data_IF_545889666186
#
_entry.id   IF_545889666186
#
_cell.length_a   1.000
_cell.length_b   1.000
_cell.length_c   1.000
_cell.angle_alpha   90.00
_cell.angle_beta   90.00
_cell.angle_gamma   90.00
#
_symmetry.space_group_name_H-M   'P 1'
#
loop_
_entity.id
_entity.type
_entity.pdbx_description
1 polymer ?
#
# COMPACT_ATOMS: atom_id res chain seq x y z
N UNK A 1 -26.98 10.82 15.46
CA UNK A 1 -25.36 10.33 15.86
C UNK A 1 -24.94 8.98 16.60
N UNK A 2 -26.19 7.95 16.14
CA UNK A 2 -25.95 6.82 16.38
C UNK A 2 -25.39 5.98 15.15
N UNK A 3 -26.56 6.21 14.15
CA UNK A 3 -26.36 5.79 12.41
C UNK A 3 -24.95 5.90 11.90
N UNK A 4 -23.70 6.94 12.66
CA UNK A 4 -22.64 7.43 12.04
C UNK A 4 -21.91 6.56 13.02
N UNK A 5 -22.04 6.67 14.11
CA UNK A 5 -21.13 5.64 15.04
C UNK A 5 -21.07 4.14 14.96
N UNK A 6 -22.72 3.85 14.20
CA UNK A 6 -22.27 2.43 13.54
C UNK A 6 -21.97 2.33 12.74
N UNK A 7 -22.04 2.92 11.78
CA UNK A 7 -21.06 2.81 10.10
C UNK A 7 -19.60 3.17 10.57
N UNK A 8 -18.96 3.95 11.44
CA UNK A 8 -17.76 4.08 11.35
C UNK A 8 -17.24 2.73 12.59
N UNK A 9 -17.83 2.19 12.86
CA UNK A 9 -17.69 0.81 13.62
C UNK A 9 -17.72 0.05 13.07
N UNK A 10 -18.52 -0.53 11.86
CA UNK A 10 -18.98 -1.16 10.99
C UNK A 10 -17.74 -1.53 9.64
N UNK A 11 -17.06 -0.04 9.41
CA UNK A 11 -15.77 0.22 8.84
C UNK A 11 -14.60 -0.51 9.55
N UNK A 12 -14.73 0.31 10.93
CA UNK A 12 -13.26 -0.41 11.63
C UNK A 12 -13.24 -1.76 11.91
N UNK A 13 -14.43 -2.50 12.04
CA UNK A 13 -13.90 -3.64 12.19
C UNK A 13 -13.88 -4.49 10.57
N UNK A 14 -13.77 -3.84 9.36
CA UNK A 14 -14.27 -4.16 8.24
C UNK A 14 -12.68 -4.07 8.12
N UNK A 15 -12.41 -2.75 8.03
CA UNK A 15 -10.48 -2.45 8.22
C UNK A 15 -9.44 -3.42 9.09
N UNK A 16 -9.52 -3.46 10.40
CA UNK A 16 -8.86 -5.17 10.80
C UNK A 16 -9.13 -5.90 10.65
N UNK A 17 -10.05 -6.83 10.02
CA UNK A 17 -10.09 -7.80 9.44
C UNK A 17 -9.49 -7.90 7.39
N UNK A 18 -9.46 -6.70 6.88
CA UNK A 18 -8.82 -6.85 5.68
C UNK A 18 -7.39 -6.29 6.37
N UNK A 19 -6.80 -5.80 7.09
CA UNK A 19 -5.68 -5.34 7.78
C UNK A 19 -4.76 -6.78 8.21
N UNK A 20 -5.60 -7.66 9.03
CA UNK A 20 -5.45 -9.35 9.47
C UNK A 20 -5.07 -10.16 7.53
N UNK A 21 -6.21 -9.98 6.69
CA UNK A 21 -5.79 -10.92 5.57
C UNK A 21 -4.81 -10.65 5.19
N UNK A 22 -4.21 -9.25 4.28
CA UNK A 22 -3.49 -8.38 3.78
C UNK A 22 -1.96 -8.96 4.47
N UNK A 23 -1.94 -8.77 5.97
CA UNK A 23 -0.99 -9.05 6.89
C UNK A 23 -0.50 -10.65 6.65
N UNK A 24 -1.39 -11.21 6.94
CA UNK A 24 -0.91 -12.78 7.05
C UNK A 24 -0.66 -13.22 5.37
N UNK A 25 -1.67 -12.63 4.77
CA UNK A 25 -1.79 -13.29 3.49
C UNK A 25 -0.43 -12.81 2.90
N UNK A 26 0.36 -11.62 2.80
CA UNK A 26 1.72 -10.97 2.28
C UNK A 26 2.63 -11.48 3.16
N UNK A 27 2.08 -12.28 4.34
CA UNK A 27 3.66 -13.38 4.76
C UNK A 27 3.52 -14.87 4.58
N UNK A 28 2.10 -15.21 4.21
CA UNK A 28 2.35 -16.33 3.65
C UNK A 28 2.74 -16.40 2.35
N UNK A 29 2.45 -15.21 1.71
CA UNK A 29 3.14 -15.17 -0.28
C UNK A 29 4.66 -14.99 -0.09
N UNK A 30 4.97 -14.50 1.42
CA UNK A 30 6.74 -14.09 1.45
C UNK A 30 7.31 -15.73 1.89
N UNK A 31 6.81 -16.79 2.18
CA UNK A 31 6.80 -17.63 3.15
C UNK A 31 6.74 -18.63 1.92
N UNK A 32 5.66 -19.08 0.90
CA UNK A 32 5.37 -19.39 -0.07
C UNK A 32 6.49 -19.19 -1.55
N UNK A 33 7.26 -18.48 -1.40
CA UNK A 33 8.51 -17.41 -2.62
C UNK A 33 9.78 -18.84 -2.10
N UNK A 34 10.12 -18.97 -3.46
CA UNK A 34 11.52 -19.96 -3.61
C UNK A 34 12.53 -18.74 -2.78
N UNK A 35 13.08 -19.58 -1.82
CA UNK A 35 14.19 -18.44 -1.11
C UNK A 35 13.71 -18.20 0.20
N UNK A 36 14.39 -17.21 0.67
CA UNK A 36 14.44 -16.56 2.02
C UNK A 36 14.22 -14.86 1.75
N UNK A 37 14.08 -13.87 2.97
CA UNK A 37 14.58 -12.65 2.54
C UNK A 37 15.96 -12.35 2.48
N UNK A 38 16.81 -13.05 3.27
CA UNK A 38 18.25 -12.85 3.27
C UNK A 38 18.78 -13.04 1.85
N UNK A 39 18.29 -14.11 0.93
CA UNK A 39 18.88 -14.55 -0.34
C UNK A 39 18.19 -13.20 -0.94
N UNK A 40 16.95 -12.53 -0.97
CA UNK A 40 16.67 -11.60 -1.67
C UNK A 40 17.19 -9.91 -1.48
N UNK A 41 17.89 -10.26 -0.51
CA UNK A 41 18.53 -8.96 0.18
C UNK A 41 19.75 -9.10 -0.41
N UNK A 42 21.21 -10.23 -0.46
CA UNK A 42 21.99 -10.25 -1.25
C UNK A 42 22.09 -10.41 -2.44
N UNK A 43 20.60 -11.06 -2.94
CA UNK A 43 20.90 -10.38 -4.91
C UNK A 43 21.25 -9.10 -5.10
N UNK A 44 20.48 -8.03 -4.38
CA UNK A 44 20.82 -6.51 -3.82
C UNK A 44 21.96 -6.03 -3.41
N UNK A 45 22.90 -6.63 -2.77
CA UNK A 45 23.41 -6.50 -1.93
C UNK A 45 25.30 -6.64 -1.97
N UNK A 46 24.99 -8.09 -2.57
CA UNK A 46 26.31 -8.93 -1.99
C UNK A 46 26.74 -9.74 -0.46
N UNK A 47 27.25 -10.92 -0.51
CA UNK A 47 27.53 -10.68 0.46
C UNK A 47 28.43 -12.18 0.72
N UNK A 48 29.18 -12.31 1.54
CA UNK A 48 29.72 -13.98 1.83
C UNK A 48 28.92 -14.83 2.72
N UNK A 49 29.16 -16.41 2.85
CA UNK A 49 28.42 -17.24 3.53
C UNK A 49 28.93 -16.87 5.06
N UNK A 50 29.45 -16.07 5.55
CA UNK A 50 29.00 -15.89 7.07
C UNK A 50 27.69 -15.02 7.07
N UNK A 51 28.19 -14.01 6.22
CA UNK A 51 27.31 -13.03 6.48
C UNK A 51 25.72 -13.75 6.30
N UNK A 52 25.79 -14.37 5.64
CA UNK A 52 24.24 -15.05 5.47
C UNK A 52 23.32 -15.84 6.24
N UNK A 53 24.23 -16.20 6.64
CA UNK A 53 24.10 -17.16 8.52
C UNK A 53 23.84 -16.35 9.81
N UNK A 54 24.52 -15.22 9.91
CA UNK A 54 24.43 -14.35 10.45
C UNK A 54 22.94 -13.31 10.45
N UNK A 55 22.59 -13.04 9.41
CA UNK A 55 21.53 -12.09 9.21
C UNK A 55 20.67 -13.29 9.48
N UNK A 56 20.24 -14.64 8.41
CA UNK A 56 19.17 -15.95 9.25
C UNK A 56 18.86 -15.61 10.43
N UNK A 57 19.94 -15.99 11.22
CA UNK A 57 19.80 -15.69 12.75
C UNK A 57 19.23 -14.78 13.31
N UNK A 58 19.75 -13.49 13.02
CA UNK A 58 19.06 -12.25 12.98
C UNK A 58 17.53 -11.96 12.70
N UNK A 59 17.25 -11.87 11.58
CA UNK A 59 16.31 -12.71 11.06
C UNK A 59 15.07 -13.03 11.58
N UNK A 60 15.62 -14.42 12.11
CA UNK A 60 14.39 -14.88 13.17
C UNK A 60 14.26 -16.09 12.06
N UNK A 61 14.88 -16.26 10.84
CA UNK A 61 14.77 -17.53 10.08
C UNK A 61 14.73 -18.67 10.43
N UNK A 62 15.93 -18.82 11.13
CA UNK A 62 15.63 -20.03 11.84
C UNK A 62 14.47 -20.43 12.74
N UNK A 63 13.73 -19.68 13.11
CA UNK A 63 12.47 -20.28 13.63
C UNK A 63 11.33 -20.98 12.57
N UNK A 64 10.82 -21.47 13.44
CA UNK A 64 9.44 -21.94 13.34
C UNK A 64 8.57 -21.08 12.54
N UNK A 65 8.06 -21.25 11.48
CA UNK A 65 7.08 -20.73 10.87
C UNK A 65 5.89 -19.38 11.74
N UNK A 66 5.60 -20.31 12.08
CA UNK A 66 4.01 -19.75 13.11
C UNK A 66 4.78 -18.82 14.39
N UNK A 67 6.24 -19.54 14.65
CA UNK A 67 6.68 -18.35 15.76
C UNK A 67 7.39 -17.32 15.36
N UNK A 68 7.68 -16.99 13.79
CA UNK A 68 7.57 -15.82 13.48
C UNK A 68 6.42 -14.96 12.97
N UNK A 69 5.59 -15.03 12.88
CA UNK A 69 3.84 -15.01 11.95
C UNK A 69 3.86 -14.49 13.84
N UNK A 70 3.85 -15.32 14.79
CA UNK A 70 3.33 -14.96 16.10
C UNK A 70 3.88 -13.42 16.97
N UNK A 71 5.58 -13.44 15.98
CA UNK A 71 6.19 -12.61 16.61
C UNK A 71 6.16 -11.56 15.82
N UNK A 72 5.78 -11.80 14.40
CA UNK A 72 5.45 -10.20 13.41
C UNK A 72 3.92 -9.69 13.66
N UNK A 73 2.94 -10.79 14.19
CA UNK A 73 1.67 -9.96 14.82
C UNK A 73 1.74 -9.29 15.80
N UNK A 74 2.65 -9.81 17.21
CA UNK A 74 2.92 -9.36 17.99
C UNK A 74 3.74 -7.83 18.14
N UNK A 75 4.84 -7.69 17.58
CA UNK A 75 4.70 -6.20 16.57
C UNK A 75 4.28 -5.27 16.54
N UNK A 76 3.43 -5.54 15.11
CA UNK A 76 2.49 -5.04 14.22
C UNK A 76 1.59 -4.28 15.37
N UNK A 77 0.93 -5.27 16.56
CA UNK A 77 0.05 -4.98 17.69
C UNK A 77 0.58 -3.90 18.47
N UNK A 78 2.07 -3.68 18.75
CA UNK A 78 2.80 -2.71 19.64
C UNK A 78 3.31 -1.45 18.46
N UNK A 79 2.75 -1.65 17.96
CA UNK A 79 3.10 -0.54 16.13
C UNK A 79 4.99 -0.72 16.21
N UNK A 80 5.28 -1.53 16.28
CA UNK A 80 6.78 -2.07 16.49
C UNK A 80 6.89 -2.17 14.73
N UNK A 81 7.36 -1.62 13.78
CA UNK A 81 6.92 -2.37 11.70
C UNK A 81 8.46 -2.81 12.08
N UNK A 82 9.41 -2.53 12.72
CA UNK A 82 10.85 -2.86 12.36
C UNK A 82 11.59 -1.80 11.70
N UNK A 83 12.78 -2.32 11.03
CA UNK A 83 14.02 -1.81 10.82
C UNK A 83 14.09 -2.02 8.94
N UNK A 84 13.99 -0.50 8.38
CA UNK A 84 14.17 -0.59 6.74
C UNK A 84 15.53 -1.86 6.28
N UNK A 85 15.37 -2.72 5.74
CA UNK A 85 16.65 -3.42 5.08
C UNK A 85 17.52 -2.56 3.86
N UNK A 86 16.48 -1.47 3.40
CA UNK A 86 17.10 -1.12 1.97
C UNK A 86 17.54 0.28 2.46
N UNK A 87 17.14 0.85 3.57
CA UNK A 87 17.51 1.89 4.41
C UNK A 87 18.08 2.69 5.39
N UNK A 88 18.66 0.40 6.12
CA UNK A 88 19.07 0.70 7.16
C UNK A 88 18.64 1.75 8.33
N UNK A 89 17.56 1.95 8.30
CA UNK A 89 17.03 2.90 9.82
C UNK A 89 15.20 2.45 10.10
N UNK A 90 14.88 3.05 11.01
CA UNK A 90 13.37 2.88 11.37
C UNK A 90 12.58 2.51 10.17
N UNK A 91 11.74 1.70 9.98
CA UNK A 91 10.44 1.77 8.93
C UNK A 91 9.15 2.96 8.88
N UNK A 92 9.31 2.99 10.13
CA UNK A 92 8.48 4.31 11.00
C UNK A 92 8.72 5.53 10.40
N UNK A 93 10.48 5.83 10.23
CA UNK A 93 10.36 7.22 10.04
C UNK A 93 10.78 7.23 8.88
N UNK A 94 10.92 6.51 7.68
CA UNK A 94 10.88 6.21 6.52
C UNK A 94 9.26 6.82 6.19
N UNK A 95 8.57 6.05 6.54
CA UNK A 95 6.99 6.54 6.04
C UNK A 95 6.85 8.21 6.79
N UNK A 96 7.31 8.48 7.60
CA UNK A 96 6.65 9.70 8.53
C UNK A 96 7.30 10.45 7.19
N UNK A 97 8.62 10.39 6.78
CA UNK A 97 9.43 11.78 6.20
C UNK A 97 8.43 11.65 4.39
N UNK A 98 7.98 10.84 3.69
CA UNK A 98 7.59 10.34 3.07
C UNK A 98 5.49 10.99 2.67
N UNK A 99 4.63 10.52 4.20
CA UNK A 99 3.68 10.76 4.40
C UNK A 99 2.84 12.40 3.99
N UNK A 100 3.79 13.15 4.19
CA UNK A 100 3.25 14.59 3.94
C UNK A 100 3.02 14.78 2.62
N UNK A 101 4.23 14.50 1.86
CA UNK A 101 4.38 14.70 0.14
C UNK A 101 3.27 13.72 -0.34
N UNK A 102 3.04 12.57 0.32
CA UNK A 102 1.90 11.87 -0.66
C UNK A 102 0.97 12.28 0.16
N UNK A 103 0.43 12.67 1.33
CA UNK A 103 -0.79 13.55 1.27
C UNK A 103 -1.05 14.69 0.54
N UNK A 104 0.00 15.48 0.48
CA UNK A 104 -0.03 16.94 -0.53
C UNK A 104 -0.63 16.13 -2.08
N UNK A 105 0.21 15.66 -2.81
CA UNK A 105 0.15 15.14 -3.67
C UNK A 105 -1.07 14.45 -3.85
N UNK A 106 -1.74 13.37 -3.16
CA UNK A 106 -2.78 12.64 -2.91
C UNK A 106 -3.92 13.54 -3.06
N UNK A 107 -3.85 14.71 -1.96
CA UNK A 107 -5.36 15.75 -1.32
C UNK A 107 -5.15 16.44 -2.71
N UNK A 108 -4.40 17.46 -3.32
CA UNK A 108 -4.45 18.00 -4.47
C UNK A 108 -5.11 17.49 -5.68
N UNK A 109 -4.28 16.34 -5.94
CA UNK A 109 -5.14 15.40 -6.87
C UNK A 109 -6.61 15.09 -7.36
N UNK A 110 -7.24 14.75 -5.80
CA UNK A 110 -8.06 14.60 -5.15
C UNK A 110 -8.95 15.41 -5.63
N UNK A 111 -8.65 16.90 -4.76
CA UNK A 111 -9.42 17.95 -4.81
C UNK A 111 -9.37 18.73 -6.38
N UNK A 112 -8.59 18.56 -7.05
CA UNK A 112 -8.77 18.70 -8.41
C UNK A 112 -9.45 17.82 -9.49
N UNK A 113 -9.31 16.48 -9.02
CA UNK A 113 -10.10 15.67 -10.13
C UNK A 113 -11.64 15.56 -9.99
N UNK A 114 -11.63 15.42 -8.42
CA UNK A 114 -13.30 16.14 -8.19
C UNK A 114 -13.98 17.01 -8.57
N UNK A 115 -13.32 18.31 -8.17
CA UNK A 115 -13.51 19.63 -9.07
C UNK A 115 -13.78 20.27 -10.38
N UNK A 116 -12.48 19.67 -11.33
CA UNK A 116 -12.80 19.32 -12.71
C UNK A 116 -13.64 18.73 -13.23
N UNK A 117 -13.12 17.23 -12.68
CA UNK A 117 -14.77 16.00 -13.10
C UNK A 117 -15.78 16.27 -12.44
N UNK A 118 -15.90 16.75 -11.85
CA UNK A 118 -17.50 17.50 -11.60
C UNK A 118 -17.91 18.66 -12.27
N UNK A 119 -17.40 19.40 -12.53
CA UNK A 119 -17.85 20.31 -13.30
C UNK A 119 -17.98 20.03 -15.23
N UNK A 120 -16.65 19.50 -15.54
CA UNK A 120 -16.86 19.04 -16.88
C UNK A 120 -17.80 18.11 -17.08
N UNK A 121 -18.22 17.32 -15.87
CA UNK A 121 -19.70 15.75 -16.18
C UNK A 121 -20.94 16.34 -15.98
N UNK A 122 -21.12 17.91 -15.19
CA UNK A 122 -22.29 18.49 -15.26
C UNK A 122 -22.24 19.43 -16.74
N UNK A 123 -20.56 20.19 -16.74
CA UNK A 123 -21.27 20.31 -18.18
C UNK A 123 -21.97 19.97 -19.69
N UNK A 124 -21.03 18.61 -19.80
CA UNK A 124 -21.03 17.33 -20.57
C UNK A 124 -23.10 17.28 -20.29
N UNK A 125 -23.34 16.60 -19.15
CA UNK A 125 -25.01 16.53 -18.72
C UNK A 125 -25.68 17.18 -19.13
N UNK A 126 -25.76 18.51 -18.70
CA UNK A 126 -26.38 19.65 -19.02
C UNK A 126 -27.01 19.62 -20.64
N UNK A 127 -25.96 18.65 -21.77
CA UNK A 127 -26.72 18.66 -23.61
C UNK A 127 -27.15 17.18 -23.74
N UNK A 128 -27.67 16.24 -23.61
CA UNK A 128 -26.96 15.10 -23.69
C UNK A 128 -27.07 15.21 -25.24
N UNK A 129 -26.37 13.72 -25.86
CA UNK A 129 -26.00 13.47 -27.08
C UNK A 129 -25.22 15.09 -28.29
N UNK A 130 -25.15 16.29 -27.11
CA UNK A 130 -24.33 17.32 -28.54
C UNK A 130 -22.79 16.67 -28.33
N UNK A 131 -22.35 18.06 -28.87
CA UNK A 131 -20.85 17.55 -29.88
C UNK A 131 -20.03 17.78 -28.52
N UNK A 132 -19.97 18.55 -27.72
CA UNK A 132 -19.55 18.15 -26.09
C UNK A 132 -19.41 17.37 -24.99
N UNK A 133 -20.93 16.99 -25.43
CA UNK A 133 -21.23 15.83 -24.29
C UNK A 133 -20.01 14.60 -24.89
N UNK A 134 -20.06 14.41 -26.14
CA UNK A 134 -19.53 13.32 -26.93
C UNK A 134 -17.86 12.85 -26.82
N UNK A 135 -17.68 15.07 -27.40
CA UNK A 135 -16.12 14.90 -26.83
C UNK A 135 -15.57 14.28 -25.26
N UNK A 136 -16.22 14.93 -24.63
CA UNK A 136 -15.91 15.35 -23.28
C UNK A 136 -15.40 13.41 -22.90
N UNK A 137 -16.73 12.85 -23.02
CA UNK A 137 -17.04 11.60 -22.78
C UNK A 137 -15.70 10.76 -23.15
N UNK A 138 -15.65 10.50 -24.78
CA UNK A 138 -14.71 10.19 -25.37
C UNK A 138 -13.23 10.51 -25.24
N UNK A 139 -13.10 11.82 -24.72
CA UNK A 139 -11.59 11.96 -23.97
C UNK A 139 -11.44 11.16 -22.59
N UNK A 140 -12.83 11.46 -21.86
CA UNK A 140 -12.31 11.04 -20.69
C UNK A 140 -12.16 9.25 -20.92
N UNK A 141 -12.89 8.63 -21.48
CA UNK A 141 -13.12 7.12 -21.55
C UNK A 141 -11.52 6.63 -22.35
N UNK A 142 -10.73 8.01 -23.30
CA UNK A 142 -9.26 7.34 -23.69
C UNK A 142 -8.53 7.60 -22.27
N UNK A 143 -8.31 8.84 -21.74
CA UNK A 143 -7.57 8.79 -20.70
C UNK A 143 -7.94 7.89 -19.36
N UNK A 144 -9.13 7.79 -19.30
CA UNK A 144 -9.37 6.14 -18.34
C UNK A 144 -8.51 5.06 -18.63
N UNK A 145 -8.44 4.85 -20.08
CA UNK A 145 -7.91 3.73 -20.61
C UNK A 145 -6.80 3.67 -20.93
N UNK A 146 -5.37 5.01 -21.00
CA UNK A 146 -4.07 4.74 -20.60
C UNK A 146 -3.96 3.92 -19.78
N UNK A 147 -2.90 3.07 -19.63
CA UNK A 147 -2.17 2.76 -18.75
C UNK A 147 -1.33 3.33 -17.77
N UNK A 148 -1.82 3.49 -16.44
CA UNK A 148 -0.98 4.45 -15.91
C UNK A 148 0.75 4.71 -15.94
N UNK A 149 1.16 3.57 -16.11
CA UNK A 149 2.49 3.33 -16.63
C UNK A 149 2.95 4.47 -17.86
N UNK A 150 1.98 4.83 -18.65
CA UNK A 150 2.40 5.50 -19.92
C UNK A 150 1.94 6.93 -19.52
N UNK A 151 1.74 7.32 -18.20
CA UNK A 151 1.37 8.74 -18.13
C UNK A 151 2.40 9.10 -16.81
#
# INVERSE_FOLDING_TARGET
>A
MTRALTLIRRRLLGSVFVLLIVVIGTFLLLEAAPGDAVDAYIVSTGGDAGMIEVLRHRWGLDQSEMTRLANYLWALLHLDLGQSVTFSRPIRDVILERLPTTLLLMGSATALSFGLGSALGIYAGARPGSFRDRFLSIGSLALYAVPGFWL
#
